data_IF_468045353682
#
_entry.id   IF_468045353682
#
_cell.length_a   1.000
_cell.length_b   1.000
_cell.length_c   1.000
_cell.angle_alpha   90.00
_cell.angle_beta   90.00
_cell.angle_gamma   90.00
#
_symmetry.space_group_name_H-M   'P 1'
#
loop_
_entity.id
_entity.type
_entity.pdbx_description
1 polymer ?
#
# COMPACT_ATOMS: atom_id res chain seq x y z
N UNK A 1 -10.37 -9.28 12.66
CA UNK A 1 -10.20 -8.66 11.07
C UNK A 1 -11.06 -9.26 10.00
N UNK A 2 -11.58 -8.84 9.34
CA UNK A 2 -12.16 -9.55 8.04
C UNK A 2 -11.61 -10.28 7.06
N UNK A 3 -12.02 -11.55 6.46
CA UNK A 3 -11.32 -11.98 5.11
C UNK A 3 -10.50 -11.24 4.97
N UNK A 4 -9.49 -11.99 4.38
CA UNK A 4 -8.39 -11.71 3.42
C UNK A 4 -8.95 -11.00 2.21
N UNK A 5 -9.97 -11.79 1.58
CA UNK A 5 -10.10 -11.29 0.49
C UNK A 5 -11.10 -9.75 0.58
N UNK A 6 -11.85 -9.88 1.80
CA UNK A 6 -12.54 -8.28 1.40
C UNK A 6 -11.70 -7.53 1.77
N UNK A 7 -10.44 -7.49 2.73
CA UNK A 7 -9.21 -6.32 2.52
C UNK A 7 -8.63 -6.34 1.30
N UNK A 8 -8.23 -7.29 0.25
CA UNK A 8 -8.21 -7.35 -1.21
C UNK A 8 -8.68 -6.50 -1.65
N UNK A 9 -10.25 -6.87 -1.55
CA UNK A 9 -11.28 -5.40 -2.55
C UNK A 9 -10.70 -4.06 -2.29
N UNK A 10 -11.06 -4.36 -0.64
CA UNK A 10 -10.84 -2.40 -0.01
C UNK A 10 -9.81 -2.24 -0.69
N UNK A 11 -8.40 -2.81 -0.57
CA UNK A 11 -7.07 -2.14 -1.15
C UNK A 11 -7.44 -1.85 -2.61
N UNK A 12 -7.77 -2.72 -3.30
CA UNK A 12 -7.86 -1.98 -4.54
C UNK A 12 -8.71 -0.99 -5.18
N UNK A 13 -9.77 -0.87 -4.89
CA UNK A 13 -10.42 0.55 -4.45
C UNK A 13 -10.03 1.47 -3.70
N UNK A 14 -9.11 1.47 -2.61
CA UNK A 14 -8.54 2.50 -2.20
C UNK A 14 -7.36 3.09 -2.87
N UNK A 15 -6.52 2.13 -3.60
CA UNK A 15 -5.44 2.22 -4.97
C UNK A 15 -6.17 3.24 -6.25
N UNK A 16 -7.55 2.78 -6.37
CA UNK A 16 -8.29 3.81 -7.34
C UNK A 16 -7.85 5.32 -7.64
N UNK A 17 -6.97 6.00 -8.22
CA UNK A 17 -6.76 7.03 -8.23
C UNK A 17 -5.53 7.35 -7.17
N UNK A 18 -5.40 7.10 -7.10
CA UNK A 18 -4.26 7.05 -5.91
C UNK A 18 -2.63 6.61 -6.52
N UNK A 19 -2.76 5.09 -7.26
CA UNK A 19 -1.45 5.28 -8.30
C UNK A 19 -0.98 6.04 -9.40
N UNK A 20 0.50 6.41 -8.90
CA UNK A 20 1.13 7.65 -9.46
C UNK A 20 2.42 7.00 -10.43
N UNK A 21 3.04 7.34 -11.02
CA UNK A 21 3.58 6.96 -12.30
C UNK A 21 5.45 6.49 -11.50
N UNK A 22 5.57 7.15 -10.61
CA UNK A 22 6.48 6.87 -9.71
C UNK A 22 6.38 5.66 -8.52
N UNK A 23 5.60 4.93 -8.79
CA UNK A 23 4.96 4.21 -8.06
C UNK A 23 5.57 2.58 -8.15
N UNK A 24 6.66 1.62 -7.47
CA UNK A 24 7.15 0.50 -8.06
C UNK A 24 5.70 -0.56 -8.07
N UNK A 25 5.66 -0.64 -6.89
CA UNK A 25 5.18 -1.74 -6.22
C UNK A 25 4.22 -0.57 -4.68
N UNK A 26 3.20 -2.02 -4.04
CA UNK A 26 2.15 -1.82 -3.39
C UNK A 26 2.31 -3.25 -2.93
N UNK A 27 2.57 -3.39 -1.23
CA UNK A 27 2.25 -4.89 -0.97
C UNK A 27 1.76 -4.61 0.68
N UNK A 28 1.19 -5.59 0.65
CA UNK A 28 0.03 -5.64 2.10
C UNK A 28 0.92 -6.79 2.71
N UNK A 29 1.49 -6.55 4.34
CA UNK A 29 1.12 -7.37 4.93
C UNK A 29 0.36 -7.65 6.16
N UNK A 30 0.04 -8.84 6.65
CA UNK A 30 -1.41 -9.32 7.61
C UNK A 30 -0.81 -9.61 8.42
N UNK A 31 -1.19 -9.27 10.00
CA UNK A 31 -0.44 -10.45 11.21
C UNK A 31 -1.98 -9.89 12.14
N UNK A 32 -2.79 -10.55 12.54
CA UNK A 32 -3.33 -10.94 13.58
C UNK A 32 -4.29 -9.86 12.74
N UNK A 33 -4.91 -8.39 13.81
CA UNK A 33 -5.37 -7.05 13.05
C UNK A 33 -4.52 -6.06 12.92
N UNK A 34 -3.33 -6.61 12.22
CA UNK A 34 -2.39 -5.79 11.91
C UNK A 34 -2.18 -5.43 10.85
N UNK A 35 -2.37 -4.22 9.93
CA UNK A 35 -1.96 -4.50 8.60
C UNK A 35 -1.17 -3.34 7.95
N UNK A 36 0.17 -4.15 7.40
CA UNK A 36 1.12 -2.82 6.95
C UNK A 36 1.16 -3.05 5.79
N UNK A 37 1.05 -1.93 5.15
CA UNK A 37 0.98 -1.53 3.64
C UNK A 37 2.56 -1.01 3.46
N UNK A 38 3.49 -1.19 2.85
CA UNK A 38 4.30 -1.09 1.85
C UNK A 38 4.66 0.09 0.99
N UNK A 39 4.79 1.07 0.05
CA UNK A 39 4.47 1.63 -0.94
C UNK A 39 6.12 1.82 -1.12
N UNK A 40 6.73 1.46 -2.67
CA UNK A 40 7.94 1.19 -3.23
C UNK A 40 8.16 2.49 -4.21
N UNK A 41 8.82 3.68 -4.00
CA UNK A 41 8.77 4.63 -4.86
C UNK A 41 9.97 4.53 -5.56
N UNK A 42 10.22 4.95 -7.22
CA UNK A 42 11.46 5.13 -7.49
C UNK A 42 11.39 6.94 -7.93
N UNK A 43 12.84 7.21 -7.51
CA UNK A 43 12.83 8.38 -7.15
C UNK A 43 12.90 9.27 -5.99
N UNK A 44 12.82 10.34 -5.82
CA UNK A 44 13.08 10.74 -4.84
C UNK A 44 11.20 10.66 -4.22
N UNK A 45 10.80 10.54 -2.94
CA UNK A 45 9.60 10.96 -2.55
C UNK A 45 9.05 11.97 -2.45
N UNK A 46 8.15 12.45 -2.99
CA UNK A 46 7.43 13.91 -2.63
C UNK A 46 6.53 13.88 -1.78
N UNK A 47 5.89 15.42 -1.12
CA UNK A 47 4.78 15.52 0.03
C UNK A 47 3.70 14.55 -0.77
N UNK A 48 3.39 14.84 -2.18
CA UNK A 48 2.16 14.16 -2.63
C UNK A 48 2.10 12.95 -2.97
N UNK A 49 3.22 12.39 -2.79
CA UNK A 49 3.33 10.16 -2.55
C UNK A 49 3.28 10.45 -1.17
N UNK A 50 3.19 10.92 0.10
CA UNK A 50 2.88 10.87 1.57
C UNK A 50 1.77 11.15 1.37
N UNK A 51 1.13 11.70 0.92
CA UNK A 51 -0.45 12.64 1.19
C UNK A 51 -1.18 11.06 0.34
N UNK A 52 -0.94 10.69 -1.17
CA UNK A 52 -1.83 9.74 -1.80
C UNK A 52 -1.33 8.39 -0.76
N UNK A 53 -0.35 8.01 -0.57
CA UNK A 53 -0.33 6.99 0.45
C UNK A 53 -1.19 7.01 2.12
N UNK A 54 -1.62 7.71 2.55
CA UNK A 54 -2.42 9.13 3.58
C UNK A 54 -3.62 8.44 3.17
N UNK A 55 -4.08 8.94 1.98
CA UNK A 55 -5.32 8.77 1.40
C UNK A 55 -5.73 7.20 1.40
N UNK A 56 -4.50 6.20 0.35
CA UNK A 56 -4.94 4.91 0.57
C UNK A 56 -5.15 4.69 2.42
N UNK A 57 -4.61 4.68 3.00
CA UNK A 57 -4.24 4.09 4.37
C UNK A 57 -5.74 4.51 4.98
N UNK A 58 -6.48 5.78 4.88
CA UNK A 58 -7.66 6.49 5.03
C UNK A 58 -8.89 5.65 4.77
N UNK A 59 -8.53 5.31 3.60
CA UNK A 59 -9.87 4.70 2.78
C UNK A 59 -9.93 3.20 2.96
N UNK A 60 -8.90 2.39 3.44
CA UNK A 60 -8.76 1.03 3.99
C UNK A 60 -9.40 0.92 5.48
N UNK A 61 -8.82 1.85 6.17
CA UNK A 61 -9.47 1.95 7.88
C UNK A 61 -11.08 2.06 7.37
N UNK A 62 -11.42 2.96 7.12
CA UNK A 62 -13.19 3.08 6.99
C UNK A 62 -13.89 1.94 6.35
N UNK A 63 -13.10 1.08 5.70
CA UNK A 63 -13.88 -0.06 5.38
C UNK A 63 -13.91 -1.33 6.20
N UNK A 64 -12.63 -1.24 6.75
CA UNK A 64 -12.08 -2.61 8.34
C UNK A 64 -12.92 -2.10 9.53
N UNK A 65 -12.97 -2.94 10.05
CA UNK A 65 -13.46 -3.29 11.64
C UNK A 65 -12.72 -2.15 12.57
N UNK A 66 -13.18 -1.60 13.48
CA UNK A 66 -12.93 -0.61 14.33
C UNK A 66 -11.46 -1.12 15.48
N UNK A 67 -11.61 -2.22 15.11
CA UNK A 67 -10.22 -3.55 15.71
C UNK A 67 -9.12 -3.39 15.20
N UNK A 68 -8.93 -3.26 13.81
CA UNK A 68 -7.60 -3.34 12.58
C UNK A 68 -6.73 -2.12 12.91
N UNK A 69 -5.91 -2.56 12.73
CA UNK A 69 -5.02 -1.36 13.14
C UNK A 69 -4.14 -1.56 11.66
N UNK A 70 -4.24 -0.08 10.99
CA UNK A 70 -3.09 -0.04 9.58
C UNK A 70 -2.11 0.93 9.88
N UNK A 71 -1.00 0.51 9.01
CA UNK A 71 0.18 1.24 9.04
C UNK A 71 1.26 1.28 7.90
N UNK A 72 0.87 2.64 7.85
CA UNK A 72 1.98 3.22 6.33
C UNK A 72 3.56 3.18 6.33
N UNK A 73 4.21 2.52 5.77
CA UNK A 73 5.62 3.02 5.01
C UNK A 73 6.19 2.91 4.03
N UNK A 74 6.27 4.27 3.63
CA UNK A 74 6.78 5.01 2.35
C UNK A 74 8.61 4.58 2.49
N UNK A 75 8.77 3.96 0.99
CA UNK A 75 10.40 3.79 0.74
C UNK A 75 10.55 3.77 -0.67
N UNK A 76 11.44 4.46 -0.50
CA UNK A 76 12.19 5.17 -1.89
C UNK A 76 13.39 3.39 -2.27
N UNK A 77 12.93 3.50 -3.52
CA UNK A 77 13.33 1.99 -4.08
C UNK A 77 13.64 2.31 -5.46
N UNK A 78 14.64 3.26 -6.20
CA UNK A 78 15.16 3.25 -7.49
C UNK A 78 15.71 1.98 -8.54
N UNK A 79 14.82 2.10 -9.17
CA UNK A 79 15.16 0.96 -10.51
C UNK A 79 16.57 1.37 -11.18
N UNK A 80 17.29 0.31 -10.80
CA UNK A 80 16.70 -1.43 -10.99
C UNK A 80 16.71 -2.21 -9.56
N UNK A 81 16.72 -1.56 -8.57
CA UNK A 81 17.00 -2.44 -7.35
C UNK A 81 15.81 -3.66 -7.45
N UNK A 82 15.88 -4.60 -6.87
CA UNK A 82 14.91 -5.42 -6.84
C UNK A 82 13.91 -5.40 -5.92
N UNK A 83 12.73 -5.10 -5.99
CA UNK A 83 11.24 -5.37 -5.43
C UNK A 83 11.10 -6.58 -4.31
N UNK A 84 12.08 -6.27 -2.96
CA UNK A 84 11.20 -7.63 -2.44
C UNK A 84 10.29 -7.38 -1.44
N UNK A 85 9.00 -7.68 -1.63
CA UNK A 85 8.02 -7.55 -0.88
C UNK A 85 7.81 -9.13 0.37
N UNK A 86 7.44 -8.89 1.48
CA UNK A 86 7.22 -10.19 2.21
C UNK A 86 5.30 -9.80 2.63
N UNK A 87 4.30 -10.67 1.93
CA UNK A 87 3.25 -10.91 2.18
C UNK A 87 2.72 -10.64 0.66
N UNK A 88 1.22 -10.04 0.33
CA UNK A 88 0.93 -10.31 -0.74
C UNK A 88 0.78 -8.88 -1.42
N UNK A 89 1.08 -8.84 -3.05
CA UNK A 89 1.33 -7.62 -4.07
C UNK A 89 -0.27 -7.36 -4.40
N UNK A 90 -0.66 -5.79 -3.91
CA UNK A 90 -1.57 -5.51 -4.72
C UNK A 90 -1.53 -4.22 -5.96
N UNK A 91 0.09 -3.84 -6.01
CA UNK A 91 0.63 -3.22 -7.46
C UNK A 91 1.51 -3.64 -7.43
N UNK A 92 2.03 -3.76 -9.22
CA UNK A 92 3.62 -3.57 -9.63
C UNK A 92 3.25 -3.27 -10.61
N UNK A 93 4.21 -1.84 -10.90
CA UNK A 93 4.62 -1.45 -12.16
C UNK A 93 5.28 -2.60 -13.21
N UNK A 94 5.16 -2.40 -14.06
CA UNK A 94 5.90 -2.84 -15.29
C UNK A 94 6.79 -1.78 -16.07
N UNK A 95 8.21 -2.52 -15.77
CA UNK A 95 9.38 -1.99 -15.30
C UNK A 95 10.45 -2.46 -16.84
#
# INVERSE_FOLDING_TARGET
MKSNDYFKLSAQRALLGNITKNIRAISALLDGDSITLKFFYDGIISEDDEENASIVETEIIADLDDSSVVHTVVTRLDYPEPIKSNGFLLYLRKE
#
